data_IF_349587948210
#
_entry.id   IF_349587948210
#
_cell.length_a   1.000
_cell.length_b   1.000
_cell.length_c   1.000
_cell.angle_alpha   90.00
_cell.angle_beta   90.00
_cell.angle_gamma   90.00
#
_symmetry.space_group_name_H-M   'P 1'
#
loop_
_entity.id
_entity.type
_entity.pdbx_description
1 polymer ?
#
# COMPACT_ATOMS: atom_id res chain seq x y z
N UNK A 1 -3.54 -13.06 -25.74
CA UNK A 1 -3.71 -11.65 -24.84
C UNK A 1 -2.42 -12.17 -24.21
N UNK A 2 -1.05 -11.30 -23.84
CA UNK A 2 -0.34 -11.97 -22.72
C UNK A 2 -0.67 -10.77 -21.58
N UNK A 3 -0.04 -11.18 -20.57
CA UNK A 3 -0.17 -10.09 -19.45
C UNK A 3 0.35 -9.00 -19.74
N UNK A 4 1.44 -8.89 -20.12
CA UNK A 4 1.64 -7.49 -20.71
C UNK A 4 1.08 -6.68 -21.62
N UNK A 5 0.55 -7.47 -22.25
CA UNK A 5 -0.75 -6.84 -23.30
C UNK A 5 -1.78 -5.84 -22.60
N UNK A 6 -2.58 -6.97 -21.71
CA UNK A 6 -3.69 -6.55 -20.79
C UNK A 6 -3.46 -5.00 -19.72
N UNK A 7 -1.68 -4.82 -19.11
CA UNK A 7 -1.40 -4.17 -18.63
C UNK A 7 -0.84 -2.72 -19.71
N UNK A 8 -0.67 -2.98 -21.03
CA UNK A 8 -1.01 -1.91 -22.05
C UNK A 8 -1.93 -1.60 -22.26
N UNK A 9 -2.95 -2.40 -22.68
CA UNK A 9 -4.13 -1.71 -22.99
C UNK A 9 -5.26 -1.43 -21.62
N UNK A 10 -5.05 -1.51 -20.59
CA UNK A 10 -5.24 -1.14 -19.21
C UNK A 10 -4.68 0.51 -19.03
N UNK A 11 -3.25 1.12 -19.33
CA UNK A 11 -2.68 1.91 -19.48
C UNK A 11 -2.91 2.93 -20.72
N UNK A 12 -2.77 2.41 -22.18
CA UNK A 12 -3.85 3.28 -23.23
C UNK A 12 -5.36 4.02 -22.69
N UNK A 13 -5.82 2.90 -22.36
CA UNK A 13 -7.14 3.67 -21.83
C UNK A 13 -7.39 4.43 -20.56
N UNK A 14 -6.56 4.49 -19.87
CA UNK A 14 -6.34 4.90 -18.59
C UNK A 14 -6.11 6.93 -19.14
N UNK A 15 -4.79 6.88 -20.22
CA UNK A 15 -4.58 7.66 -20.86
C UNK A 15 -5.51 8.28 -21.53
N UNK A 16 -6.34 7.47 -22.10
CA UNK A 16 -7.54 8.72 -23.06
C UNK A 16 -8.81 8.79 -22.18
N UNK A 17 -9.00 8.81 -20.54
CA UNK A 17 -9.51 8.96 -19.98
C UNK A 17 -8.83 10.33 -19.25
N UNK A 18 -7.76 10.67 -19.76
CA UNK A 18 -7.06 12.03 -19.65
C UNK A 18 -6.32 11.80 -18.56
N UNK A 19 -5.62 11.07 -17.83
CA UNK A 19 -4.88 10.20 -17.08
C UNK A 19 -3.47 10.07 -17.48
N UNK A 20 -2.44 11.41 -17.43
CA UNK A 20 -0.99 11.85 -17.78
C UNK A 20 -0.08 11.45 -16.58
N UNK A 21 0.97 11.72 -17.37
CA UNK A 21 2.16 11.36 -16.45
C UNK A 21 2.12 11.34 -14.73
N UNK A 22 1.70 10.46 -14.04
CA UNK A 22 1.62 10.91 -12.59
C UNK A 22 2.81 10.55 -12.14
N UNK A 23 3.06 11.70 -11.35
CA UNK A 23 4.25 11.33 -10.21
C UNK A 23 4.72 10.19 -9.30
N UNK A 24 3.52 10.12 -8.78
CA UNK A 24 3.20 9.16 -7.74
C UNK A 24 1.64 8.23 -7.37
N UNK A 25 2.00 6.74 -7.51
CA UNK A 25 0.80 6.03 -7.04
C UNK A 25 0.87 6.00 -5.54
N UNK A 26 -0.47 6.43 -4.98
CA UNK A 26 -1.21 6.15 -3.50
C UNK A 26 -1.92 4.75 -3.63
N UNK A 27 -1.31 3.79 -3.06
CA UNK A 27 -2.13 3.10 -2.97
C UNK A 27 -2.77 2.82 -1.20
N UNK A 28 -4.02 3.52 -1.16
CA UNK A 28 -4.98 3.67 -0.44
C UNK A 28 -5.74 2.91 1.00
N UNK A 29 -5.07 2.21 2.19
CA UNK A 29 -5.80 1.04 3.19
C UNK A 29 -6.76 2.18 3.86
N UNK A 30 -7.48 0.81 4.27
CA UNK A 30 -8.49 1.02 4.96
C UNK A 30 -8.63 2.29 6.06
N UNK A 31 -9.41 2.95 5.66
CA UNK A 31 -9.55 4.46 6.55
C UNK A 31 -9.58 5.54 5.68
N UNK A 32 -8.20 5.29 4.58
CA UNK A 32 -7.54 6.24 4.28
C UNK A 32 -8.42 6.79 3.00
N UNK A 33 -9.23 6.09 2.21
CA UNK A 33 -9.99 6.79 1.11
C UNK A 33 -10.01 7.87 0.63
N UNK A 34 -10.87 8.36 2.01
CA UNK A 34 -11.03 10.17 1.73
C UNK A 34 -9.97 10.82 1.29
N UNK A 35 -8.84 10.41 1.64
CA UNK A 35 -7.75 11.39 0.84
C UNK A 35 -7.79 11.22 -0.67
N UNK A 36 -8.06 10.68 -1.21
CA UNK A 36 -8.57 10.85 -2.64
C UNK A 36 -9.59 11.85 -3.16
N UNK A 37 -10.43 12.20 -2.27
CA UNK A 37 -11.54 13.03 -2.53
C UNK A 37 -10.84 14.70 -2.23
N UNK A 38 -9.73 14.60 -1.50
CA UNK A 38 -8.91 15.97 -1.47
C UNK A 38 -7.65 16.13 -2.84
N UNK A 39 -8.40 15.55 -3.70
CA UNK A 39 -7.19 15.55 -4.71
C UNK A 39 -8.26 16.56 -5.70
N UNK A 40 -7.36 17.43 -5.77
CA UNK A 40 -7.42 18.81 -7.05
C UNK A 40 -7.75 18.31 -8.53
N UNK A 41 -8.35 19.13 -9.38
CA UNK A 41 -9.14 18.76 -10.79
C UNK A 41 -8.81 17.22 -10.80
N UNK A 42 -9.69 16.30 -10.16
CA UNK A 42 -10.06 14.90 -10.65
C UNK A 42 -10.12 14.48 -11.78
N UNK A 43 -9.90 13.38 -12.14
CA UNK A 43 -10.44 12.41 -13.07
C UNK A 43 -10.66 10.99 -12.25
N UNK A 44 -11.71 10.63 -12.46
CA UNK A 44 -12.69 9.83 -11.14
C UNK A 44 -12.83 8.19 -12.65
N UNK A 45 -12.60 7.45 -11.98
CA UNK A 45 -12.84 6.11 -13.18
C UNK A 45 -13.14 4.95 -12.23
N UNK A 46 -13.98 4.52 -11.98
CA UNK A 46 -14.80 3.48 -11.68
C UNK A 46 -14.08 2.07 -12.21
N UNK A 47 -13.65 1.30 -10.65
CA UNK A 47 -12.88 -0.12 -11.15
C UNK A 47 -13.51 -0.88 -12.14
N UNK A 48 -14.65 -0.87 -12.41
CA UNK A 48 -15.74 -1.71 -13.26
C UNK A 48 -15.61 -1.45 -14.67
N UNK A 49 -15.07 -0.07 -14.54
CA UNK A 49 -14.72 0.38 -16.60
C UNK A 49 -13.62 0.27 -17.02
N UNK A 50 -12.59 0.09 -16.01
CA UNK A 50 -11.21 -0.04 -16.27
C UNK A 50 -10.73 -1.71 -16.69
N UNK A 51 -10.21 -2.15 -18.38
CA UNK A 51 -10.30 -3.04 -18.67
C UNK A 51 -9.24 -3.67 -17.79
N UNK A 52 -9.41 -5.31 -17.62
CA UNK A 52 -8.76 -6.12 -16.77
C UNK A 52 -8.53 -5.76 -15.51
N UNK A 53 -8.82 -5.32 -15.12
CA UNK A 53 -8.75 -4.28 -13.57
C UNK A 53 -9.31 -5.11 -12.62
N UNK A 54 -9.17 -5.43 -11.42
CA UNK A 54 -9.93 -6.66 -9.88
C UNK A 54 -10.74 -5.48 -10.09
N UNK A 55 -11.47 -6.47 -8.96
CA UNK A 55 -12.82 -5.96 -8.17
C UNK A 55 -12.07 -5.98 -6.50
N UNK A 56 -12.81 -4.94 -6.33
CA UNK A 56 -13.09 -4.61 -4.90
C UNK A 56 -13.40 -4.79 -3.66
N UNK A 57 -13.96 -6.15 -2.93
CA UNK A 57 -15.07 -6.67 -2.26
C UNK A 57 -15.33 -6.26 -0.72
N UNK A 58 -14.21 -5.59 -0.39
CA UNK A 58 -13.98 -5.07 1.54
C UNK A 58 -14.99 -3.77 1.15
N UNK A 59 -15.29 -4.01 2.24
CA UNK A 59 -16.32 -2.81 2.77
C UNK A 59 -15.22 -1.76 3.30
N UNK A 60 -15.80 0.04 2.95
CA UNK A 60 -14.97 0.91 2.69
C UNK A 60 -14.28 1.20 1.46
N UNK A 61 -13.82 0.41 0.71
CA UNK A 61 -12.94 0.27 -0.35
C UNK A 61 -14.29 0.66 -1.54
N UNK A 62 -13.92 1.90 -2.21
CA UNK A 62 -15.30 3.01 -3.00
C UNK A 62 -14.53 2.30 -4.20
N UNK A 63 -13.58 1.86 -4.45
CA UNK A 63 -13.42 0.96 -5.97
C UNK A 63 -13.54 1.18 -7.14
N UNK A 64 -12.49 2.59 -6.87
CA UNK A 64 -12.07 4.07 -8.03
C UNK A 64 -10.90 4.22 -7.98
N UNK A 65 -10.40 4.56 -8.79
CA UNK A 65 -9.09 5.64 -9.36
C UNK A 65 -9.25 6.84 -9.77
N UNK A 66 -8.07 7.47 -8.66
CA UNK A 66 -8.89 8.65 -8.88
C UNK A 66 -7.35 9.46 -8.95
N UNK A 67 -6.77 10.32 -10.45
CA UNK A 67 -6.43 11.11 -10.67
C UNK A 67 -5.91 12.64 -10.33
N UNK A 68 -5.01 13.35 -10.56
CA UNK A 68 -4.93 14.44 -10.04
C UNK A 68 -3.93 15.33 -9.44
N UNK A 69 -4.09 16.52 -8.79
CA UNK A 69 -2.86 17.01 -8.10
C UNK A 69 -3.46 16.94 -6.11
N UNK A 70 -2.07 16.22 -5.65
CA UNK A 70 -2.56 16.45 -4.65
C UNK A 70 -1.30 17.14 -4.13
N UNK A 71 -1.05 18.52 -3.12
CA UNK A 71 -0.25 18.66 -2.49
C UNK A 71 1.03 19.52 -3.57
N UNK A 72 0.66 19.86 -4.54
CA UNK A 72 1.57 20.17 -5.88
C UNK A 72 2.15 18.72 -6.58
N UNK A 73 1.37 17.79 -6.44
CA UNK A 73 2.05 16.79 -7.20
C UNK A 73 0.78 15.93 -7.91
N UNK A 74 1.63 15.55 -9.25
CA UNK A 74 0.41 14.39 -9.81
C UNK A 74 0.06 13.57 -9.13
N UNK A 75 -0.93 12.81 -8.83
CA UNK A 75 -0.83 11.70 -8.46
C UNK A 75 -1.80 10.75 -8.86
N UNK A 76 -1.68 9.39 -8.55
CA UNK A 76 -3.00 8.27 -8.87
C UNK A 76 -3.30 7.58 -8.35
N UNK A 77 -4.19 7.89 -7.07
CA UNK A 77 -5.11 7.32 -6.19
C UNK A 77 -5.56 5.97 -6.39
N UNK A 78 -5.53 4.84 -5.67
CA UNK A 78 -6.15 3.48 -5.35
C UNK A 78 -7.37 3.90 -4.61
N UNK A 79 -8.28 4.44 -4.67
CA UNK A 79 -9.57 3.90 -3.22
C UNK A 79 -10.11 3.24 -3.58
N UNK A 80 -9.34 2.15 -2.86
CA UNK A 80 -8.97 0.55 -2.18
C UNK A 80 -8.34 -0.12 -2.89
N UNK A 81 -7.90 -1.58 -2.56
CA UNK A 81 -7.08 -2.16 -3.03
C UNK A 81 -7.56 -3.42 -3.33
N UNK A 82 -6.70 -4.28 -3.90
CA UNK A 82 -7.40 -5.63 -4.19
C UNK A 82 -6.35 -6.85 -2.91
N UNK A 83 -6.94 -7.81 -2.28
CA UNK A 83 -6.36 -8.43 -0.83
C UNK A 83 -6.41 -10.08 -1.92
N UNK A 84 -5.37 -10.85 -1.67
CA UNK A 84 -5.13 -11.59 -1.80
C UNK A 84 -6.47 -13.31 -1.43
N UNK A 85 -6.90 -12.51 0.15
CA UNK A 85 -7.55 -13.24 1.34
C UNK A 85 -9.22 -12.98 0.24
N UNK A 86 -9.36 -12.52 -0.81
CA UNK A 86 -10.60 -12.19 -1.00
C UNK A 86 -10.85 -13.09 -2.56
N UNK A 87 -9.79 -14.02 -2.71
CA UNK A 87 -9.09 -14.93 -3.39
C UNK A 87 -8.91 -14.60 -5.18
N UNK A 88 -8.30 -13.40 -5.07
CA UNK A 88 -7.24 -12.55 -5.97
C UNK A 88 -6.29 -13.41 -6.12
N UNK A 89 -6.15 -14.14 -7.38
CA UNK A 89 -4.64 -14.26 -7.84
C UNK A 89 -3.69 -12.76 -7.56
N UNK A 90 -2.35 -13.28 -7.16
CA UNK A 90 -1.52 -12.12 -6.75
C UNK A 90 -0.88 -11.11 -8.03
N UNK A 91 -1.49 -11.92 -9.51
CA UNK A 91 -1.69 -11.08 -10.66
C UNK A 91 -2.51 -10.22 -10.55
N UNK A 92 -3.52 -10.33 -10.10
CA UNK A 92 -4.51 -8.69 -9.95
C UNK A 92 -4.44 -8.08 -8.91
N UNK A 93 -3.93 -8.83 -7.81
CA UNK A 93 -3.74 -7.87 -6.48
C UNK A 93 -2.09 -6.57 -7.18
N UNK A 94 -1.55 -7.27 -7.51
CA UNK A 94 -0.03 -6.42 -7.79
C UNK A 94 -0.21 -5.91 -9.65
N UNK A 95 -1.37 -5.93 -10.11
CA UNK A 95 -1.93 -5.18 -11.45
C UNK A 95 -1.63 -3.95 -11.80
N UNK A 96 -2.43 -3.12 -10.60
CA UNK A 96 -2.43 -1.77 -10.45
C UNK A 96 -0.85 -1.19 -10.11
N UNK A 97 -0.01 -1.40 -9.43
CA UNK A 97 1.19 -1.49 -9.65
C UNK A 97 2.28 -1.41 -10.60
N UNK A 98 2.07 -2.04 -11.95
CA UNK A 98 2.45 -2.47 -13.04
C UNK A 98 1.74 -1.32 -13.77
N UNK A 99 0.61 -0.92 -13.65
CA UNK A 99 -0.19 -0.12 -14.78
C UNK A 99 0.58 1.41 -14.07
N UNK A 100 0.73 1.96 -12.82
CA UNK A 100 1.17 2.96 -12.73
C UNK A 100 2.75 3.26 -12.81
N UNK A 101 3.28 1.89 -13.16
CA UNK A 101 4.99 2.00 -13.85
C UNK A 101 4.93 2.21 -15.06
N UNK A 102 4.31 2.04 -15.93
CA UNK A 102 3.36 2.31 -17.51
C UNK A 102 2.90 3.63 -17.73
N UNK A 103 2.41 4.23 -16.78
CA UNK A 103 1.71 5.06 -16.88
C UNK A 103 2.88 6.60 -16.39
N UNK A 104 4.24 6.06 -15.95
CA UNK A 104 5.31 6.81 -15.54
C UNK A 104 5.54 7.31 -14.12
N UNK A 105 4.68 6.67 -13.28
CA UNK A 105 5.33 7.13 -11.80
C UNK A 105 6.30 7.07 -11.37
N UNK A 106 6.97 7.40 -10.59
CA UNK A 106 8.29 7.36 -10.35
C UNK A 106 8.56 6.96 -9.06
N UNK A 107 7.50 6.63 -8.16
CA UNK A 107 7.38 5.87 -6.99
C UNK A 107 5.86 5.93 -6.23
N UNK A 108 5.85 4.90 -5.54
CA UNK A 108 4.11 4.37 -4.86
C UNK A 108 4.53 4.45 -3.47
N UNK A 109 3.42 5.09 -2.91
CA UNK A 109 3.32 5.36 -0.73
C UNK A 109 1.91 4.04 -1.38
N UNK A 110 2.41 3.31 -0.53
CA UNK A 110 1.86 2.07 0.21
C UNK A 110 0.88 2.43 1.70
N UNK A 111 -0.16 2.28 2.17
CA UNK A 111 -0.43 2.42 3.73
C UNK A 111 -1.21 1.34 4.09
N UNK A 112 -1.51 1.32 4.81
CA UNK A 112 -2.27 0.05 5.90
C UNK A 112 -2.86 0.07 6.55
N UNK A 113 -3.78 -0.70 7.59
CA UNK A 113 -3.82 -1.05 8.78
C UNK A 113 -3.29 -2.17 9.41
N UNK A 114 -2.76 -2.50 10.55
CA UNK A 114 -1.65 -3.21 10.93
C UNK A 114 -1.82 -3.62 12.25
N UNK A 115 -2.10 -4.85 12.69
CA UNK A 115 -1.61 -5.45 14.07
C UNK A 115 -0.55 -5.00 14.58
N UNK A 116 -0.53 -4.58 15.74
CA UNK A 116 0.64 -4.09 16.53
C UNK A 116 1.49 -5.42 17.33
N UNK A 117 3.01 -5.92 17.05
CA UNK A 117 3.37 -6.47 17.80
C UNK A 117 4.60 -5.85 18.54
N UNK A 118 5.18 -4.42 18.18
CA UNK A 118 6.07 -3.97 18.90
C UNK A 118 5.51 -2.53 19.06
N UNK A 119 4.65 -2.30 18.63
CA UNK A 119 4.04 -0.69 19.05
C UNK A 119 2.44 -0.90 19.38
N UNK A 120 1.59 0.16 19.72
CA UNK A 120 0.52 0.20 20.53
C UNK A 120 -0.41 0.42 19.03
N UNK A 121 -1.90 0.52 19.57
CA UNK A 121 -2.89 1.46 18.83
C UNK A 121 -2.95 2.74 18.66
N UNK A 122 -3.14 3.14 17.28
CA UNK A 122 -2.48 4.94 17.10
C UNK A 122 -1.39 4.89 16.49
N UNK A 123 -0.38 4.57 16.50
CA UNK A 123 0.89 4.37 16.36
C UNK A 123 1.03 4.37 14.79
N UNK A 124 1.38 5.65 14.27
CA UNK A 124 1.98 5.87 12.61
C UNK A 124 3.48 5.37 12.80
N UNK A 125 3.76 4.11 11.87
CA UNK A 125 4.76 3.36 11.48
C UNK A 125 5.36 3.20 10.04
N UNK A 126 6.68 4.18 9.85
CA UNK A 126 6.92 3.99 8.61
C UNK A 126 7.63 2.60 8.55
N UNK A 127 7.60 1.77 7.43
CA UNK A 127 7.28 0.40 7.50
C UNK A 127 9.23 0.58 6.38
N UNK A 128 10.38 -0.15 7.62
CA UNK A 128 11.84 -0.06 7.18
C UNK A 128 12.04 -1.53 6.10
N UNK A 129 11.17 -2.37 6.35
CA UNK A 129 11.67 -3.73 5.91
C UNK A 129 10.12 -4.43 6.29
N UNK A 130 10.23 -5.90 5.01
CA UNK A 130 9.19 -6.78 5.37
C UNK A 130 9.28 -8.69 5.69
N UNK A 131 8.98 -8.73 6.47
CA UNK A 131 8.69 -10.38 6.11
C UNK A 131 7.74 -11.15 5.56
N UNK A 132 8.19 -11.52 4.64
CA UNK A 132 6.29 -12.24 3.33
C UNK A 132 6.46 -13.93 3.99
N UNK A 133 5.38 -13.54 5.26
CA UNK A 133 5.02 -14.93 5.09
C UNK A 133 3.54 -15.16 4.67
N UNK A 134 3.47 -15.12 3.28
CA UNK A 134 2.06 -15.13 2.98
C UNK A 134 2.48 -16.43 2.09
N UNK A 135 3.44 -17.02 1.76
CA UNK A 135 4.09 -18.32 1.34
C UNK A 135 3.97 -18.22 -0.22
N UNK A 136 3.25 -17.02 -0.72
CA UNK A 136 3.54 -16.54 -1.98
C UNK A 136 4.72 -15.52 -2.65
N UNK A 137 4.72 -15.98 -3.44
CA UNK A 137 5.63 -14.48 -4.31
C UNK A 137 5.08 -13.99 -5.62
N UNK A 138 4.49 -13.25 -5.61
CA UNK A 138 4.23 -12.10 -7.36
C UNK A 138 5.34 -12.10 -8.56
N UNK A 139 6.45 -12.51 -8.37
CA UNK A 139 7.25 -12.95 -9.43
C UNK A 139 6.99 -14.31 -9.90
N UNK A 140 6.45 -15.15 -9.00
CA UNK A 140 6.51 -16.81 -9.50
C UNK A 140 6.16 -16.62 -11.20
N UNK A 141 6.61 -17.41 -11.92
CA UNK A 141 6.73 -18.10 -13.39
C UNK A 141 7.78 -17.43 -14.37
N UNK A 142 6.92 -17.04 -15.29
CA UNK A 142 7.95 -15.97 -16.25
C UNK A 142 8.36 -14.84 -15.77
N UNK A 143 9.57 -14.11 -16.30
CA UNK A 143 9.82 -13.09 -16.04
C UNK A 143 9.18 -11.93 -16.54
N UNK A 144 8.93 -10.62 -16.21
CA UNK A 144 8.84 -9.66 -17.81
C UNK A 144 9.59 -8.94 -17.46
N UNK A 145 10.41 -9.40 -18.14
CA UNK A 145 11.66 -8.51 -18.32
C UNK A 145 11.94 -7.19 -18.78
N UNK A 146 10.83 -6.37 -19.18
CA UNK A 146 10.34 -4.78 -19.52
C UNK A 146 9.97 -4.12 -18.29
N UNK A 147 9.73 -4.80 -17.00
CA UNK A 147 9.65 -4.50 -15.75
C UNK A 147 10.89 -4.22 -14.98
N UNK A 148 11.64 -5.31 -14.89
CA UNK A 148 13.13 -5.81 -14.24
C UNK A 148 13.53 -6.87 -14.08
N UNK A 149 14.61 -7.10 -13.69
CA UNK A 149 15.42 -8.63 -13.73
C UNK A 149 14.63 -9.65 -12.91
N UNK A 150 15.06 -10.79 -13.50
CA UNK A 150 14.51 -12.54 -13.00
C UNK A 150 14.21 -12.37 -11.53
N UNK A 151 15.63 -11.94 -10.51
CA UNK A 151 16.17 -11.68 -9.38
C UNK A 151 16.56 -10.54 -8.55
N UNK A 152 15.49 -9.71 -8.27
CA UNK A 152 15.37 -7.83 -8.16
C UNK A 152 16.15 -8.32 -6.69
N UNK A 153 16.64 -7.25 -6.11
CA UNK A 153 17.55 -7.23 -5.13
C UNK A 153 15.80 -6.43 -4.38
N UNK A 154 16.25 -6.64 -3.26
CA UNK A 154 15.02 -6.11 -2.18
C UNK A 154 15.91 -5.44 -1.28
N UNK A 155 17.12 -5.22 -0.75
CA UNK A 155 17.68 -4.72 0.13
C UNK A 155 16.97 -3.30 0.60
N UNK A 156 16.83 -2.80 -0.80
CA UNK A 156 16.48 -1.40 -0.48
C UNK A 156 14.83 -1.15 -1.35
N UNK A 157 14.04 -2.06 -0.81
CA UNK A 157 12.62 -2.25 -1.40
C UNK A 157 11.60 -1.11 -0.66
N UNK A 158 12.27 -0.24 0.55
CA UNK A 158 11.75 0.51 1.03
C UNK A 158 12.42 1.46 0.74
N UNK A 159 12.53 2.76 0.01
CA UNK A 159 13.78 3.68 -0.60
C UNK A 159 13.79 4.22 1.05
N UNK A 160 15.54 4.05 1.65
CA UNK A 160 15.66 5.05 2.32
C UNK A 160 15.37 6.39 2.95
N UNK A 161 15.79 7.17 1.07
CA UNK A 161 15.26 8.68 1.26
C UNK A 161 14.06 8.79 1.04
N UNK A 162 12.90 8.29 0.80
CA UNK A 162 11.54 8.15 1.66
C UNK A 162 10.91 8.19 2.61
N UNK A 163 11.85 7.43 3.58
CA UNK A 163 11.97 7.42 4.57
C UNK A 163 12.08 8.81 5.69
N UNK A 164 13.34 9.17 4.83
CA UNK A 164 13.95 9.98 5.99
C UNK A 164 13.31 10.98 6.13
N UNK A 165 12.46 11.51 4.71
CA UNK A 165 12.02 12.21 3.94
C UNK A 165 10.73 12.20 5.02
N UNK A 166 10.09 11.32 5.32
CA UNK A 166 8.99 11.12 5.98
C UNK A 166 9.17 11.26 7.77
N UNK A 167 10.22 10.82 8.22
CA UNK A 167 10.33 11.03 9.44
C UNK A 167 10.82 13.01 10.03
N UNK A 168 11.24 13.66 8.68
CA UNK A 168 12.00 14.93 8.78
C UNK A 168 10.30 15.94 8.67
N UNK A 169 9.60 15.02 7.96
CA UNK A 169 8.33 15.49 7.64
C UNK A 169 7.30 15.44 9.13
N UNK A 170 6.94 14.25 9.31
CA UNK A 170 6.82 13.62 11.05
C UNK A 170 7.00 14.66 11.84
N UNK A 171 8.71 14.91 12.10
CA UNK A 171 9.14 16.02 13.16
C UNK A 171 8.82 17.52 12.82
N UNK A 172 8.60 18.44 12.04
CA UNK A 172 8.29 19.31 11.33
C UNK A 172 6.91 19.82 11.85
N UNK A 173 5.71 18.37 11.78
CA UNK A 173 4.55 18.25 11.80
C UNK A 173 4.50 18.29 13.61
N UNK A 174 5.41 17.80 14.04
CA UNK A 174 5.01 17.22 15.76
C UNK A 174 4.61 16.19 15.45
N UNK A 175 4.55 15.14 14.68
CA UNK A 175 3.56 13.98 14.86
C UNK A 175 5.11 12.78 14.91
N UNK A 176 4.16 11.81 16.10
CA UNK A 176 5.10 10.75 15.93
C UNK A 176 5.27 9.61 15.45
N UNK A 177 5.94 9.42 13.98
CA UNK A 177 6.30 8.44 13.34
C UNK A 177 7.43 7.34 13.85
N UNK A 178 7.04 6.32 13.99
CA UNK A 178 8.12 5.53 14.61
C UNK A 178 8.24 4.59 13.50
N UNK A 179 9.53 3.47 13.09
CA UNK A 179 9.62 2.66 12.23
C UNK A 179 10.32 1.31 12.44
N UNK A 180 9.71 0.36 11.84
CA UNK A 180 9.63 -1.09 12.43
C UNK A 180 9.67 -1.77 11.15
N UNK A 181 9.82 -3.48 11.09
CA UNK A 181 9.32 -4.06 10.07
C UNK A 181 7.67 -5.33 10.23
N UNK A 182 7.44 -5.07 9.30
CA UNK A 182 5.97 -5.37 8.53
C UNK A 182 6.05 -6.53 7.90
N UNK A 183 5.28 -7.61 9.00
CA UNK A 183 5.25 -9.30 8.52
C UNK A 183 4.01 -9.73 7.45
N UNK A 184 3.76 -9.96 6.55
CA UNK A 184 3.16 -10.11 5.67
C UNK A 184 2.19 -11.63 6.04
N UNK A 185 1.06 -11.53 5.81
CA UNK A 185 0.57 -12.67 5.90
C UNK A 185 -0.48 -12.94 5.04
N UNK A 186 -1.65 -14.38 4.67
CA UNK A 186 -2.46 -14.18 3.64
C UNK A 186 -3.50 -13.67 4.46
N UNK A 187 -3.84 -13.89 5.29
CA UNK A 187 -5.31 -14.14 5.99
C UNK A 187 -6.46 -15.19 5.74
N UNK A 188 -7.57 -15.02 5.62
CA UNK A 188 -8.34 -13.85 6.46
C UNK A 188 -8.71 -13.97 7.54
N UNK A 189 -7.99 -15.05 8.53
CA UNK A 189 -8.03 -15.56 9.75
C UNK A 189 -6.85 -14.50 10.30
N UNK A 190 -7.56 -13.53 11.76
CA UNK A 190 -6.60 -13.22 12.63
C UNK A 190 -5.22 -13.69 12.66
N UNK A 191 -4.20 -13.68 13.49
CA UNK A 191 -3.33 -14.80 13.89
C UNK A 191 -3.66 -14.93 15.40
N UNK A 192 -2.93 -16.06 15.59
CA UNK A 192 -3.08 -16.75 16.77
C UNK A 192 -2.23 -16.08 18.23
N UNK A 193 -1.98 -15.98 19.27
CA UNK A 193 -1.12 -16.00 20.06
C UNK A 193 0.18 -16.36 19.72
N UNK A 194 0.35 -17.85 18.98
CA UNK A 194 1.79 -18.57 18.91
C UNK A 194 2.28 -18.04 18.02
N UNK A 195 1.36 -17.60 16.77
CA UNK A 195 2.18 -17.46 15.59
C UNK A 195 2.59 -16.17 15.85
N UNK A 196 1.37 -14.95 16.79
CA UNK A 196 2.50 -13.36 17.17
C UNK A 196 3.42 -14.04 17.79
N UNK A 197 3.71 -15.19 18.59
CA UNK A 197 4.71 -15.22 19.42
C UNK A 197 6.25 -15.32 18.35
N UNK A 198 5.90 -16.52 17.72
CA UNK A 198 6.98 -16.21 16.43
C UNK A 198 7.09 -15.31 15.65
N UNK A 199 6.03 -14.52 15.17
CA UNK A 199 6.72 -13.17 14.17
C UNK A 199 7.47 -12.11 14.90
N UNK A 200 6.98 -12.44 16.32
CA UNK A 200 8.01 -11.13 17.37
C UNK A 200 9.28 -12.07 17.39
N UNK A 201 10.01 -12.98 17.29
CA UNK A 201 11.18 -13.74 17.17
C UNK A 201 11.81 -13.85 16.36
N UNK A 202 11.03 -13.55 15.00
CA UNK A 202 11.16 -13.56 13.76
C UNK A 202 11.54 -11.96 13.42
N UNK A 203 11.56 -10.98 14.62
CA UNK A 203 11.90 -9.48 14.44
C UNK A 203 10.83 -8.72 13.47
N UNK A 204 9.41 -8.87 13.95
CA UNK A 204 8.21 -8.12 12.89
C UNK A 204 7.60 -7.47 14.00
N UNK A 205 7.53 -6.12 13.72
CA UNK A 205 6.88 -4.85 14.45
C UNK A 205 5.69 -4.97 14.49
N UNK A 206 5.29 -5.31 13.21
CA UNK A 206 3.15 -5.32 12.74
C UNK A 206 2.98 -6.35 11.75
N UNK A 207 1.86 -6.97 11.70
CA UNK A 207 1.61 -8.03 11.10
C UNK A 207 -0.08 -7.39 10.33
N UNK A 208 -0.05 -7.28 9.10
CA UNK A 208 -1.13 -7.33 8.09
C UNK A 208 -1.29 -8.02 7.23
N UNK A 209 -2.00 -8.19 5.89
CA UNK A 209 -2.57 -9.14 5.19
C UNK A 209 -2.44 -8.17 3.97
N UNK A 210 -2.06 -7.26 3.41
CA UNK A 210 -1.73 -6.91 2.03
C UNK A 210 -0.29 -6.17 2.27
N UNK A 211 -0.07 -5.16 1.19
CA UNK A 211 1.31 -4.45 1.34
C UNK A 211 2.72 -5.33 0.63
N UNK A 212 2.88 -6.13 1.14
CA UNK A 212 4.26 -6.82 0.36
C UNK A 212 4.12 -7.47 -0.51
N UNK A 213 3.10 -7.69 -1.64
CA UNK A 213 2.91 -8.21 -2.99
C UNK A 213 3.16 -6.96 -3.54
N UNK A 214 2.65 -6.23 -3.37
CA UNK A 214 2.88 -4.35 -4.29
C UNK A 214 4.27 -3.88 -4.31
N UNK A 215 4.39 -4.01 -2.72
CA UNK A 215 6.16 -3.73 -2.53
C UNK A 215 7.24 -4.55 -3.27
N UNK A 216 7.15 -5.87 -3.57
CA UNK A 216 7.90 -7.00 -4.60
C UNK A 216 7.80 -6.20 -6.01
N UNK A 217 6.21 -6.16 -6.55
CA UNK A 217 6.33 -5.58 -7.64
C UNK A 217 6.92 -4.18 -7.82
N UNK A 218 6.51 -3.19 -6.67
CA UNK A 218 6.96 -1.85 -7.19
C UNK A 218 8.84 -2.05 -6.90
N UNK A 219 9.20 -2.66 -6.44
CA UNK A 219 10.67 -2.95 -6.39
C UNK A 219 10.96 -3.52 -7.77
N UNK A 220 10.45 -4.47 -8.02
CA UNK A 220 10.94 -5.03 -9.07
C UNK A 220 11.16 -4.66 -10.62
N UNK A 221 9.46 -3.09 -11.01
CA UNK A 221 9.68 -2.37 -11.81
C UNK A 221 10.58 -1.12 -11.62
N UNK A 222 11.55 -0.66 -10.55
CA UNK A 222 12.05 0.01 -10.22
C UNK A 222 11.91 1.78 -9.88
N UNK A 223 10.47 0.99 -8.92
CA UNK A 223 10.01 2.00 -8.65
C UNK A 223 10.40 2.50 -6.59
N UNK A 224 10.21 3.55 -6.58
CA UNK A 224 10.44 4.11 -5.46
C UNK A 224 9.23 3.53 -3.71
N UNK A 225 9.80 3.26 -3.41
CA UNK A 225 8.53 2.71 -2.26
C UNK A 225 8.76 3.44 -1.09
N UNK A 226 7.66 3.83 -0.46
CA UNK A 226 7.31 4.40 0.78
C UNK A 226 5.50 3.66 1.33
N UNK A 227 6.18 2.83 2.85
CA UNK A 227 5.24 2.19 3.22
C UNK A 227 5.31 3.03 4.47
N UNK A 228 3.91 3.08 5.08
CA UNK A 228 3.07 3.73 6.43
C UNK A 228 2.16 2.74 6.59
N UNK A 229 2.32 2.02 7.81
CA UNK A 229 1.16 1.49 8.58
C UNK A 229 0.38 2.49 9.73
N UNK A 230 -0.65 2.36 9.45
CA UNK A 230 -1.56 2.26 11.10
C UNK A 230 -1.88 1.47 12.06
N UNK A 231 -0.97 1.56 12.88
CA UNK A 231 -1.60 0.40 14.43
C UNK A 231 -2.70 0.75 14.43
N UNK A 232 -3.86 -0.54 14.11
CA UNK A 232 -4.76 -0.51 14.52
C UNK A 232 -5.26 -0.93 15.75
N UNK A 233 -4.65 -2.21 16.13
CA UNK A 233 -5.16 -2.61 17.39
C UNK A 233 -3.49 -3.84 18.25
N UNK A 234 -3.94 -4.02 18.75
CA UNK A 234 -2.48 -4.84 19.67
C UNK A 234 -3.08 -6.35 18.33
N UNK A 235 -1.83 -6.90 18.00
CA UNK A 235 -1.62 -8.15 17.58
C UNK A 235 -2.21 -9.33 18.62
N UNK A 236 -2.95 -10.42 18.21
CA UNK A 236 -2.95 -11.60 19.04
C UNK A 236 -2.51 -12.05 20.37
N UNK A 237 -2.83 -11.86 21.75
CA UNK A 237 -2.35 -12.40 22.49
C UNK A 237 -1.72 -11.17 22.95
N UNK A 238 -1.80 -10.06 22.90
CA UNK A 238 -1.43 -8.68 23.16
C UNK A 238 -2.93 -8.00 23.84
N UNK A 239 -3.84 -8.11 23.45
CA UNK A 239 -5.32 -7.84 23.92
C UNK A 239 -6.24 -9.29 23.85
N UNK A 240 -7.37 -8.83 24.93
CA UNK A 240 -8.26 -10.32 24.86
C UNK A 240 -9.13 -10.55 23.79
N UNK A 241 -9.66 -9.48 23.10
CA UNK A 241 -10.71 -9.85 21.57
C UNK A 241 -10.27 -9.03 20.27
N UNK A 242 -9.77 -9.63 19.32
CA UNK A 242 -9.68 -8.91 18.48
C UNK A 242 -11.04 -8.32 17.58
N UNK A 243 -11.07 -7.20 17.01
CA UNK A 243 -12.27 -7.41 16.29
C UNK A 243 -12.34 -5.93 15.24
N UNK A 244 -12.87 -6.02 14.12
CA UNK A 244 -12.82 -5.13 13.27
C UNK A 244 -13.61 -3.58 13.56
N UNK A 245 -14.45 -3.59 14.33
CA UNK A 245 -14.70 -1.83 14.86
C UNK A 245 -13.84 -1.31 15.39
N UNK A 246 -12.65 -1.96 16.44
CA UNK A 246 -11.71 -1.44 16.94
C UNK A 246 -10.78 -0.70 16.00
N UNK A 247 -10.53 -1.52 14.67
CA UNK A 247 -9.64 -1.04 13.61
C UNK A 247 -10.08 0.49 13.24
N UNK A 248 -11.69 0.01 12.93
CA UNK A 248 -12.00 1.75 12.22
C UNK A 248 -12.56 2.56 12.98
N UNK A 249 -12.68 2.42 14.29
CA UNK A 249 -12.31 3.59 15.49
C UNK A 249 -10.94 4.35 15.35
N UNK A 250 -10.29 2.77 15.48
CA UNK A 250 -8.25 3.81 16.10
C UNK A 250 -8.07 4.43 14.40
N UNK A 251 -8.52 3.78 13.61
CA UNK A 251 -8.43 4.91 12.23
C UNK A 251 -8.90 6.31 12.18
N UNK A 252 -10.16 5.96 12.11
CA UNK A 252 -10.71 7.38 12.45
C UNK A 252 -10.16 8.18 13.81
N UNK A 253 -9.57 7.85 14.83
CA UNK A 253 -8.79 8.78 15.83
C UNK A 253 -7.92 9.78 15.35
N UNK A 254 -7.25 8.67 14.43
CA UNK A 254 -5.64 9.17 13.60
C UNK A 254 -5.75 9.43 12.34
N UNK A 255 -6.72 9.55 11.49
CA UNK A 255 -6.97 9.98 10.26
C UNK A 255 -6.41 11.42 9.67
N UNK A 256 -6.78 12.09 10.74
CA UNK A 256 -6.33 13.72 10.49
C UNK A 256 -4.81 13.79 10.07
N UNK A 257 -4.22 13.44 11.61
CA UNK A 257 -2.91 13.29 11.56
C UNK A 257 -2.50 12.72 10.26
N UNK A 258 -2.79 11.23 9.64
CA UNK A 258 -2.17 10.50 8.93
C UNK A 258 -2.25 10.89 7.54
N UNK A 259 -3.59 11.74 7.33
CA UNK A 259 -3.98 12.55 6.16
C UNK A 259 -2.97 13.74 5.98
N UNK A 260 -2.85 14.60 7.20
CA UNK A 260 -1.82 15.64 6.93
C UNK A 260 -0.16 15.04 6.74
N UNK A 261 0.17 14.30 7.45
CA UNK A 261 1.28 13.59 7.25
C UNK A 261 1.40 12.98 5.90
N UNK A 262 0.75 12.15 5.30
CA UNK A 262 0.75 11.74 3.55
C UNK A 262 1.23 12.82 3.01
N UNK A 263 0.10 14.17 2.90
CA UNK A 263 0.00 15.27 2.27
C UNK A 263 1.38 16.23 1.80
N UNK A 264 1.65 16.12 3.75
CA UNK A 264 3.85 16.83 3.83
C UNK A 264 4.36 16.09 2.94
N UNK A 265 4.61 14.73 3.31
CA UNK A 265 5.59 14.15 2.44
C UNK A 265 5.28 14.23 0.54
N UNK A 266 4.05 14.24 0.54
CA UNK A 266 3.97 13.88 -1.10
C UNK A 266 4.54 15.59 -1.44
N UNK A 267 4.61 16.72 -0.52
CA UNK A 267 5.11 18.11 -0.50
C UNK A 267 6.28 18.12 -1.42
N UNK A 268 7.09 17.08 -0.07
CA UNK A 268 8.61 17.34 0.20
C UNK A 268 9.43 16.31 -1.39
N UNK A 269 8.45 15.26 -1.70
CA UNK A 269 9.41 13.92 -2.47
C UNK A 269 9.47 15.05 -4.04
#
# INVERSE_FOLDING_TARGET
MTFLDKINETAAFLKDKGIQVPEFGLILGSGLGELAEEIQNPVVVDYAEIPNWGRSTVVGHAGKLVYGELSGRKVLALQGRFHFYEGNPLEVVTFPVRVMKVLGCEGVIVTNAAGGIGFGPGTLMAISDHINMTGQNPLMGENLDEFGPRFPDMSKAYTPEYRATAHEVAKKLGIKLDEGVYIGVTGPTYETPAEIRAYKTLGADAVGMSTVPEVIVAAHSGLKVLGISCITNFAAGFQEELNHEEVVEVTERVKGDFKGLLKAILAEL
#
